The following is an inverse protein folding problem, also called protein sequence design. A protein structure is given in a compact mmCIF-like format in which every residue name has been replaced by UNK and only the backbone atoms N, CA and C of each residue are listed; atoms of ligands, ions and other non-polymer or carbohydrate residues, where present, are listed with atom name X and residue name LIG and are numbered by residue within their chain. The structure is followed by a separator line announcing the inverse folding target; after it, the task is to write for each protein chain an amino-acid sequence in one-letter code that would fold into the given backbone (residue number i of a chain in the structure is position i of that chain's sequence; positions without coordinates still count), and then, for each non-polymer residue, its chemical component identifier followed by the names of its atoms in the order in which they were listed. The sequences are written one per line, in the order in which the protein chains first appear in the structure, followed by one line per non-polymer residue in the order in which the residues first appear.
data_IF_725532163222
#
_entry.id   IF_725532163222
#
_cell.length_a   1.000
_cell.length_b   1.000
_cell.length_c   1.000
_cell.angle_alpha   90.00
_cell.angle_beta   90.00
_cell.angle_gamma   90.00
#
_symmetry.space_group_name_H-M   'P 1'
#
loop_
_entity.id
_entity.type
_entity.pdbx_description
1 polymer ?
#
# COMPACT_ATOMS: atom_id res chain seq x y z
N UNK A 1 0.86 1.25 13.52
CA UNK A 1 -0.52 1.03 13.84
C UNK A 1 -1.46 0.44 12.97
N UNK A 2 -2.53 -0.67 13.49
CA UNK A 2 -3.64 -0.70 12.45
C UNK A 2 -4.38 -1.40 13.17
N UNK A 3 -5.85 -0.77 12.84
CA UNK A 3 -7.23 -0.85 13.44
C UNK A 3 -8.09 -1.82 12.27
N UNK A 4 -8.69 -2.59 12.86
CA UNK A 4 -9.51 -3.13 11.84
C UNK A 4 -11.07 -3.58 12.71
N UNK A 5 -12.23 -4.44 11.83
CA UNK A 5 -13.39 -4.27 12.27
C UNK A 5 -14.14 -5.26 11.52
N UNK A 6 -14.89 -6.48 11.96
CA UNK A 6 -15.44 -7.20 10.93
C UNK A 6 -16.90 -7.08 11.68
N UNK A 7 -17.31 -8.43 11.40
CA UNK A 7 -19.26 -8.69 12.17
C UNK A 7 -19.23 -8.40 13.31
N UNK A 8 -18.35 -9.16 14.14
CA UNK A 8 -18.09 -10.10 15.79
C UNK A 8 -17.17 -8.96 15.91
N UNK A 9 -15.83 -8.67 15.71
CA UNK A 9 -15.19 -7.86 16.34
C UNK A 9 -14.25 -6.67 15.65
N UNK A 10 -14.22 -6.19 16.77
CA UNK A 10 -12.96 -4.96 16.34
C UNK A 10 -11.86 -4.49 17.24
N UNK A 11 -10.64 -4.66 16.54
CA UNK A 11 -9.64 -4.86 17.23
C UNK A 11 -8.43 -4.05 16.43
N UNK A 12 -7.17 -3.69 17.18
CA UNK A 12 -5.80 -3.53 16.69
C UNK A 12 -4.96 -4.34 16.95
N UNK A 13 -3.66 -3.44 15.86
CA UNK A 13 -2.67 -4.32 16.19
C UNK A 13 -1.42 -3.54 15.85
N UNK A 14 -0.21 -3.63 17.03
CA UNK A 14 0.69 -2.22 16.49
C UNK A 14 2.01 -3.26 16.49
N UNK A 15 2.88 -3.09 15.62
CA UNK A 15 4.29 -3.65 15.60
C UNK A 15 5.43 -2.41 16.09
N UNK A 16 6.13 -3.31 16.66
CA UNK A 16 7.64 -3.03 17.73
C UNK A 16 8.66 -3.47 16.91
N UNK A 17 9.64 -2.68 16.86
CA UNK A 17 11.15 -3.54 16.08
C UNK A 17 12.08 -4.05 17.49
N UNK A 18 12.51 -4.24 17.64
CA UNK A 18 13.89 -4.58 18.61
C UNK A 18 15.00 -4.02 17.98
N UNK A 19 15.52 -2.85 17.98
CA UNK A 19 16.34 -1.78 17.39
C UNK A 19 17.79 -2.69 18.12
N UNK A 20 18.31 -3.73 18.66
CA UNK A 20 19.67 -4.51 18.65
C UNK A 20 19.39 -5.86 17.84
N UNK A 21 18.57 -6.16 17.60
CA UNK A 21 17.85 -7.40 16.45
C UNK A 21 17.22 -7.37 15.37
N UNK A 22 17.21 -6.20 14.89
CA UNK A 22 15.98 -6.28 13.94
C UNK A 22 14.76 -6.84 13.62
N UNK A 23 14.37 -7.52 15.00
CA UNK A 23 13.38 -8.65 14.77
C UNK A 23 12.02 -7.97 15.13
N UNK A 24 10.80 -7.88 14.21
CA UNK A 24 9.69 -7.31 14.27
C UNK A 24 8.93 -8.24 15.08
N UNK A 25 7.99 -7.32 16.16
CA UNK A 25 7.15 -8.11 17.09
C UNK A 25 6.27 -7.08 17.17
N UNK A 26 4.76 -8.12 17.38
CA UNK A 26 3.57 -7.29 17.27
C UNK A 26 2.35 -7.58 18.42
N UNK A 27 1.85 -6.60 18.97
CA UNK A 27 0.54 -6.57 19.83
C UNK A 27 -0.43 -6.10 19.40
N UNK A 28 -1.40 -7.49 19.60
CA UNK A 28 -3.02 -7.77 18.52
C UNK A 28 -3.62 -7.68 20.18
N UNK A 29 -4.68 -7.06 19.91
CA UNK A 29 -5.99 -7.24 20.74
C UNK A 29 -7.21 -7.21 19.56
N UNK A 30 -8.28 -7.84 20.01
CA UNK A 30 -9.56 -7.58 19.74
C UNK A 30 -10.81 -7.48 20.76
N UNK A 31 -11.61 -7.37 20.37
CA UNK A 31 -13.23 -6.86 21.16
C UNK A 31 -14.35 -6.92 20.04
N UNK A 32 -15.36 -7.34 20.96
CA UNK A 32 -17.08 -7.79 20.42
C UNK A 32 -16.98 -6.15 19.92
N UNK A 33 -17.57 -6.42 18.87
CA UNK A 33 -18.06 -5.05 17.25
C UNK A 33 -18.77 -3.95 18.60
N UNK A 34 -19.70 -4.65 19.59
CA UNK A 34 -21.16 -3.89 20.20
C UNK A 34 -20.11 -2.63 21.10
N UNK A 35 -18.61 -3.03 21.38
CA UNK A 35 -17.86 -2.00 22.24
C UNK A 35 -17.68 -1.03 21.94
N UNK A 36 -17.19 -0.66 20.38
CA UNK A 36 -16.89 0.58 19.46
C UNK A 36 -17.37 1.69 19.46
N UNK A 37 -18.18 1.95 19.64
CA UNK A 37 -19.25 2.98 19.71
C UNK A 37 -18.74 3.82 21.39
N UNK A 38 -18.47 3.01 22.17
CA UNK A 38 -18.04 3.61 23.38
C UNK A 38 -16.58 3.25 23.47
N UNK A 39 -15.75 2.76 22.84
CA UNK A 39 -14.53 2.66 23.37
C UNK A 39 -13.61 2.42 21.89
N UNK A 40 -13.23 2.88 21.05
CA UNK A 40 -12.91 3.33 20.02
C UNK A 40 -11.19 2.52 20.76
N UNK A 41 -10.46 1.15 19.22
CA UNK A 41 -9.73 0.62 19.81
C UNK A 41 -8.43 1.56 19.89
N UNK A 42 -8.19 2.65 19.16
CA UNK A 42 -6.84 3.75 19.81
C UNK A 42 -7.23 4.30 21.22
N UNK A 43 -8.26 4.77 21.31
CA UNK A 43 -8.41 4.83 22.82
C UNK A 43 -8.36 3.76 24.18
N UNK A 44 -8.42 2.52 23.68
CA UNK A 44 -8.37 1.42 24.79
C UNK A 44 -7.22 0.96 25.46
N UNK A 45 -7.03 1.35 26.39
CA UNK A 45 -5.71 0.48 27.18
C UNK A 45 -5.66 -0.78 26.88
N UNK A 46 -4.15 -1.19 26.90
CA UNK A 46 -3.84 -2.51 26.76
C UNK A 46 -1.97 -2.78 27.44
N UNK A 47 -2.56 -3.33 28.34
CA UNK A 47 -1.51 -3.63 29.79
C UNK A 47 -0.91 -2.13 30.33
N UNK A 48 -1.95 -1.65 30.58
CA UNK A 48 -2.42 -0.10 31.15
C UNK A 48 -1.49 1.23 30.71
N UNK A 49 -1.14 0.99 29.15
CA UNK A 49 -1.12 2.05 28.06
C UNK A 49 -2.28 2.50 27.01
N UNK A 50 -2.57 3.54 26.94
CA UNK A 50 -2.96 3.81 25.72
C UNK A 50 -2.72 3.33 24.51
N UNK A 51 -3.48 2.38 23.77
CA UNK A 51 -3.63 2.20 22.58
C UNK A 51 -2.24 3.40 21.65
N UNK A 52 -2.59 4.32 21.40
CA UNK A 52 -2.38 5.41 20.81
C UNK A 52 -0.72 5.48 21.28
N UNK A 53 -0.71 5.99 22.62
CA UNK A 53 0.95 6.03 23.27
C UNK A 53 1.69 5.09 22.78
N UNK A 54 1.31 3.70 23.13
CA UNK A 54 2.09 2.01 22.46
C UNK A 54 2.46 2.69 21.00
N UNK A 55 1.70 3.25 19.78
CA UNK A 55 1.67 3.17 18.43
C UNK A 55 2.45 4.02 18.50
N UNK A 56 2.85 5.06 18.95
CA UNK A 56 3.94 6.26 18.87
C UNK A 56 4.90 6.38 19.47
N UNK A 57 5.04 5.42 20.99
CA UNK A 57 6.20 5.26 21.60
C UNK A 57 7.34 4.02 21.55
N UNK A 58 8.20 4.01 22.51
CA UNK A 58 9.39 2.85 22.62
C UNK A 58 8.97 2.60 24.03
N UNK A 59 8.38 1.18 24.06
CA UNK A 59 8.16 0.44 25.23
C UNK A 59 9.45 0.13 25.70
N UNK A 60 10.06 0.11 27.17
CA UNK A 60 10.98 -0.50 27.94
C UNK A 60 10.43 -1.58 28.50
N UNK A 61 10.76 -2.92 28.81
CA UNK A 61 10.69 -3.91 29.62
C UNK A 61 11.33 -4.50 30.41
N UNK A 62 11.06 -4.86 31.62
CA UNK A 62 12.22 -5.90 32.27
C UNK A 62 11.72 -7.31 32.15
N UNK A 63 10.23 -7.80 32.05
CA UNK A 63 9.61 -8.47 31.62
C UNK A 63 8.56 -8.86 30.81
N UNK A 64 8.88 -8.72 29.28
CA UNK A 64 8.07 -9.16 28.07
C UNK A 64 8.34 -10.22 27.70
N UNK A 65 7.35 -11.42 27.21
CA UNK A 65 7.84 -12.27 26.64
C UNK A 65 7.26 -12.55 24.73
N UNK A 66 7.71 -12.81 24.18
CA UNK A 66 7.70 -13.01 22.63
C UNK A 66 7.44 -14.69 22.46
N UNK A 67 6.14 -14.68 21.57
CA UNK A 67 5.91 -15.94 20.98
C UNK A 67 6.78 -16.24 20.12
N UNK A 68 6.59 -17.48 19.51
CA UNK A 68 7.57 -18.23 18.02
C UNK A 68 6.72 -16.85 16.87
N UNK A 69 5.46 -17.02 17.08
CA UNK A 69 4.66 -15.74 15.97
C UNK A 69 4.83 -14.57 16.27
N UNK A 70 6.21 -13.85 17.08
CA UNK A 70 6.11 -12.30 16.97
C UNK A 70 5.14 -11.70 18.21
N UNK A 71 4.12 -12.60 19.17
CA UNK A 71 3.41 -11.85 19.86
C UNK A 71 4.41 -11.41 20.69
N UNK A 72 4.18 -9.97 21.02
CA UNK A 72 4.24 -9.42 22.29
C UNK A 72 3.15 -9.07 23.69
N UNK A 73 4.18 -10.18 24.52
CA UNK A 73 3.13 -10.10 25.86
C UNK A 73 3.95 -9.83 26.69
N UNK A 74 3.39 -8.74 27.59
CA UNK A 74 3.94 -7.56 28.42
C UNK A 74 3.33 -8.05 29.50
N UNK A 75 3.93 -8.27 30.94
CA UNK A 75 3.77 -8.56 32.27
C UNK A 75 2.90 -7.53 32.58
N UNK A 76 1.95 -7.45 33.19
CA UNK A 76 0.50 -6.60 33.85
C UNK A 76 0.91 -6.29 34.84
N UNK A 77 1.88 -6.99 35.77
CA UNK A 77 1.83 -7.06 37.28
C UNK A 77 3.42 -6.18 37.94
N UNK A 78 3.12 -4.76 38.44
CA UNK A 78 4.85 -4.60 39.19
C UNK A 78 5.36 -3.55 38.12
N UNK A 79 4.61 -2.52 37.49
CA UNK A 79 5.34 -1.73 36.62
C UNK A 79 6.58 -1.98 35.97
N UNK A 80 6.57 -3.07 35.13
CA UNK A 80 7.87 -3.41 34.67
C UNK A 80 7.78 -2.97 33.03
N UNK A 81 7.07 -2.33 32.78
CA UNK A 81 7.35 -2.07 31.47
C UNK A 81 6.78 -0.04 32.19
N UNK A 82 7.49 0.40 31.23
CA UNK A 82 7.15 2.13 30.65
C UNK A 82 7.13 2.41 28.84
N UNK A 83 6.52 3.46 28.86
CA UNK A 83 6.12 4.15 27.22
C UNK A 83 6.37 5.03 27.39
N UNK A 84 7.44 5.43 26.62
CA UNK A 84 8.11 6.95 26.12
C UNK A 84 7.72 7.48 24.87
N UNK A 85 7.45 8.41 24.71
CA UNK A 85 7.33 9.07 23.13
C UNK A 85 9.10 8.25 22.23
N UNK A 86 8.51 8.26 21.06
CA UNK A 86 9.97 7.65 20.21
C UNK A 86 10.64 8.87 19.50
N UNK A 87 12.06 8.61 19.94
CA UNK A 87 12.48 10.02 19.87
C UNK A 87 12.79 9.96 18.05
N UNK A 88 12.54 11.69 17.65
CA UNK A 88 12.76 11.45 15.85
C UNK A 88 14.08 10.74 15.34
N UNK A 89 14.74 10.55 15.93
CA UNK A 89 15.80 9.53 15.75
C UNK A 89 15.97 8.02 15.47
N UNK A 90 14.73 7.65 16.15
CA UNK A 90 14.67 6.16 16.75
C UNK A 90 14.75 5.31 15.58
N UNK A 91 13.87 5.71 14.63
CA UNK A 91 14.10 5.02 12.99
C UNK A 91 15.45 5.16 12.62
N UNK A 92 16.13 6.25 12.55
CA UNK A 92 17.38 6.55 11.74
C UNK A 92 18.21 5.31 12.29
N UNK A 93 18.20 4.96 13.38
CA UNK A 93 19.06 3.71 14.20
C UNK A 93 19.03 2.46 13.85
N UNK A 94 17.99 2.35 12.69
CA UNK A 94 17.40 0.74 12.43
C UNK A 94 18.15 0.69 11.00
N UNK A 95 18.43 -0.54 10.43
CA UNK A 95 19.33 -1.06 9.28
C UNK A 95 18.11 -1.78 8.71
N UNK A 96 18.90 -1.86 7.72
CA UNK A 96 18.16 -3.41 6.35
C UNK A 96 18.30 -4.15 7.13
N UNK A 97 17.39 -4.79 6.58
CA UNK A 97 16.71 -4.45 5.70
C UNK A 97 14.69 -3.71 5.80
N UNK A 98 14.77 -3.87 7.24
CA UNK A 98 13.66 -2.78 7.76
C UNK A 98 13.16 -1.38 7.49
N UNK A 99 14.43 -0.60 7.60
CA UNK A 99 14.82 0.64 6.93
C UNK A 99 15.41 0.24 5.59
N UNK A 100 14.73 1.28 4.18
CA UNK A 100 15.72 1.11 3.36
C UNK A 100 16.07 2.54 3.18
N UNK A 101 17.14 2.45 2.59
CA UNK A 101 17.79 4.64 2.19
C UNK A 101 16.88 4.82 1.06
N UNK A 102 15.72 4.17 0.19
CA UNK A 102 15.38 4.58 -0.90
C UNK A 102 14.18 3.88 -1.42
N UNK A 103 13.53 4.05 -2.29
CA UNK A 103 12.54 3.77 -3.14
C UNK A 103 13.21 2.43 -3.96
N UNK A 104 14.17 3.13 -4.74
CA UNK A 104 15.11 2.56 -5.46
C UNK A 104 15.83 0.98 -4.73
N UNK A 105 16.56 1.46 -3.46
CA UNK A 105 17.26 0.49 -3.14
C UNK A 105 16.17 -0.98 -2.41
N UNK A 106 14.89 -0.47 -2.16
CA UNK A 106 13.49 -1.23 -1.99
C UNK A 106 13.08 -2.33 -2.77
N UNK A 107 13.13 -1.70 -3.90
CA UNK A 107 12.97 -2.22 -5.18
C UNK A 107 13.81 -3.21 -5.37
N UNK A 108 15.33 -3.16 -5.53
CA UNK A 108 16.44 -4.25 -5.37
C UNK A 108 16.07 -5.23 -4.53
N UNK A 109 15.98 -4.79 -3.67
CA UNK A 109 15.96 -5.77 -2.07
C UNK A 109 14.55 -6.45 -2.55
N UNK A 110 13.64 -6.31 -2.92
CA UNK A 110 12.55 -7.11 -3.22
C UNK A 110 12.64 -7.98 -4.47
N UNK A 111 12.90 -7.30 -5.77
CA UNK A 111 13.96 -8.13 -6.74
C UNK A 111 14.26 -9.66 -6.33
N UNK A 112 15.66 -9.19 -5.54
CA UNK A 112 16.32 -10.37 -4.88
C UNK A 112 15.72 -11.51 -3.65
N UNK A 113 14.51 -11.11 -3.88
CA UNK A 113 13.64 -11.87 -2.28
C UNK A 113 13.37 -13.39 -2.58
N UNK A 114 14.16 -13.97 -1.97
CA UNK A 114 13.08 -15.54 -2.27
C UNK A 114 11.00 -15.39 -2.99
N UNK A 115 11.29 -16.15 -3.75
CA UNK A 115 9.42 -16.39 -4.02
C UNK A 115 8.51 -16.55 -2.56
N UNK A 116 7.86 -16.21 -2.41
CA UNK A 116 6.53 -15.98 -1.42
C UNK A 116 6.53 -17.47 -0.68
N UNK A 117 6.84 -18.54 -1.57
CA UNK A 117 6.18 -19.71 -1.16
C UNK A 117 7.23 -20.84 -0.19
N UNK A 118 8.43 -20.10 -0.50
CA UNK A 118 9.71 -20.97 0.34
C UNK A 118 10.34 -19.83 1.10
N UNK A 119 9.65 -18.53 1.62
CA UNK A 119 10.04 -17.84 3.01
C UNK A 119 9.38 -18.07 3.79
N UNK A 120 9.66 -17.70 5.24
CA UNK A 120 9.19 -18.15 6.23
C UNK A 120 8.32 -17.25 6.16
N UNK A 121 6.63 -17.72 6.80
CA UNK A 121 5.35 -17.06 6.98
C UNK A 121 5.80 -15.76 8.28
N UNK A 122 5.65 -14.96 7.76
CA UNK A 122 5.92 -13.84 8.56
C UNK A 122 4.65 -12.83 8.00
N UNK A 123 3.83 -12.20 9.35
CA UNK A 123 2.99 -11.87 9.13
C UNK A 123 3.14 -9.91 8.70
N UNK A 124 4.43 -9.82 8.73
CA UNK A 124 5.20 -8.29 8.46
C UNK A 124 6.23 -8.31 7.50
N UNK A 125 5.93 -9.37 6.63
CA UNK A 125 7.15 -9.67 5.52
C UNK A 125 7.20 -8.21 4.60
N UNK A 126 6.15 -7.62 4.72
CA UNK A 126 6.13 -6.39 3.16
C UNK A 126 5.99 -5.05 4.37
N UNK A 127 6.41 -4.77 5.34
CA UNK A 127 6.43 -3.55 6.60
C UNK A 127 7.66 -3.18 6.02
N UNK A 128 8.00 -1.74 5.71
CA UNK A 128 9.11 -1.31 5.71
C UNK A 128 9.21 0.04 6.17
N UNK A 129 10.05 0.80 6.60
CA UNK A 129 10.35 2.04 6.63
C UNK A 129 10.84 2.73 5.40
N UNK A 130 10.73 3.68 4.67
CA UNK A 130 11.11 4.98 4.07
C UNK A 130 11.26 6.32 4.10
N UNK A 131 12.25 6.71 3.61
CA UNK A 131 12.49 7.81 3.67
C UNK A 131 11.63 9.07 3.07
N UNK A 132 11.59 10.33 2.97
CA UNK A 132 10.03 10.80 2.03
C UNK A 132 10.93 12.20 2.56
N UNK A 133 11.40 12.89 1.32
CA UNK A 133 12.12 14.16 1.58
C UNK A 133 11.28 15.40 0.90
N UNK A 134 10.03 15.00 -0.14
CA UNK A 134 9.10 15.91 -0.57
C UNK A 134 8.03 15.17 -1.14
N UNK A 135 6.85 15.88 -0.80
CA UNK A 135 5.42 15.38 -1.00
C UNK A 135 5.28 16.50 -2.74
N UNK A 136 5.07 15.64 -3.73
CA UNK A 136 5.08 16.23 -5.35
C UNK A 136 3.80 16.26 -5.34
N UNK A 137 2.98 15.43 -4.91
CA UNK A 137 1.84 15.84 -5.48
C UNK A 137 0.87 14.59 -4.30
N UNK A 138 -0.62 15.17 -4.06
CA UNK A 138 -1.68 14.73 -3.02
C UNK A 138 -3.08 14.62 -3.69
N UNK A 139 -3.55 13.70 -3.36
CA UNK A 139 -5.23 13.83 -3.90
C UNK A 139 -5.97 12.41 -3.86
N UNK A 140 -7.46 13.10 -3.78
CA UNK A 140 -8.46 12.10 -3.21
C UNK A 140 -8.75 11.11 -4.15
N UNK A 141 -8.95 9.89 -4.64
CA UNK A 141 -9.90 8.95 -5.44
C UNK A 141 -11.17 9.22 -4.73
N UNK A 142 -11.87 9.48 -5.21
CA UNK A 142 -13.35 9.09 -5.52
C UNK A 142 -13.68 7.79 -5.27
N UNK A 143 -13.00 7.31 -6.43
CA UNK A 143 -13.61 5.97 -6.74
C UNK A 143 -12.81 4.88 -6.08
N UNK A 144 -11.99 4.96 -5.37
CA UNK A 144 -11.18 3.68 -5.00
C UNK A 144 -11.12 4.46 -3.43
N UNK A 145 -12.20 5.06 -3.18
CA UNK A 145 -11.97 5.92 -1.65
C UNK A 145 -10.72 6.14 -1.07
N UNK A 146 -9.44 6.26 -1.70
CA UNK A 146 -7.90 6.14 -1.52
C UNK A 146 -7.01 7.73 -1.12
N UNK A 147 -6.78 8.28 -0.11
CA UNK A 147 -5.69 9.38 -0.41
C UNK A 147 -4.47 9.16 -1.09
N UNK A 148 -4.17 9.11 -2.26
CA UNK A 148 -2.75 9.06 -2.86
C UNK A 148 -1.83 10.04 -3.33
N UNK A 149 -0.61 9.86 -3.04
CA UNK A 149 0.52 10.71 -2.85
C UNK A 149 1.35 10.17 -3.60
N UNK A 150 2.18 11.10 -4.27
CA UNK A 150 3.84 10.91 -5.18
C UNK A 150 4.81 11.86 -4.03
N UNK A 151 5.82 11.11 -3.75
CA UNK A 151 6.76 11.36 -2.25
C UNK A 151 8.06 11.02 -3.08
N UNK A 152 8.63 12.07 -3.18
CA UNK A 152 10.51 11.72 -3.25
C UNK A 152 11.13 11.09 -2.72
N UNK A 153 11.49 9.47 -2.55
CA UNK A 153 11.99 9.06 -1.71
C UNK A 153 13.14 8.04 -1.85
N UNK A 154 14.38 8.98 -1.14
CA UNK A 154 15.60 8.62 -1.43
C UNK A 154 16.15 9.74 -2.49
N UNK A 155 17.71 9.33 -3.03
CA UNK A 155 18.46 9.89 -3.94
C UNK A 155 18.08 8.58 -5.20
N UNK A 156 18.73 9.43 -6.61
CA UNK A 156 19.19 8.66 -7.69
C UNK A 156 17.52 9.22 -8.70
N UNK A 157 17.44 8.31 -10.02
CA UNK A 157 16.44 8.53 -10.72
C UNK A 157 15.53 7.17 -10.62
N UNK A 158 14.48 7.55 -10.57
CA UNK A 158 13.18 6.58 -10.60
C UNK A 158 12.71 6.42 -8.65
N UNK A 159 13.30 7.79 -8.19
CA UNK A 159 12.93 7.30 -6.99
C UNK A 159 11.53 8.04 -6.46
N UNK A 160 10.69 8.50 -7.15
CA UNK A 160 9.43 8.02 -6.81
C UNK A 160 8.77 6.97 -6.65
N UNK A 161 8.12 7.43 -5.00
CA UNK A 161 7.35 6.27 -3.99
C UNK A 161 5.50 6.56 -4.26
N UNK A 162 4.79 6.16 -4.44
CA UNK A 162 3.32 5.85 -4.49
C UNK A 162 3.00 5.63 -2.87
N UNK A 163 2.42 7.02 -2.22
CA UNK A 163 1.54 6.57 -1.11
C UNK A 163 0.20 6.27 -1.38
N UNK A 164 -0.55 5.17 -0.63
CA UNK A 164 -1.92 4.91 -1.27
C UNK A 164 -2.31 5.05 0.14
N UNK A 165 -3.34 5.10 0.71
CA UNK A 165 -4.13 5.21 2.06
C UNK A 165 -5.79 5.16 1.64
N UNK A 166 -6.37 3.86 1.80
CA UNK A 166 -7.40 3.62 1.39
C UNK A 166 -8.04 4.00 3.13
N UNK A 167 -9.53 4.77 2.93
CA UNK A 167 -10.49 5.07 3.70
C UNK A 167 -11.17 3.75 4.94
N UNK A 168 -11.23 3.44 6.00
CA UNK A 168 -11.60 2.96 6.85
C UNK A 168 -12.40 3.36 7.58
N UNK A 169 -13.86 2.40 8.28
CA UNK A 169 -14.67 3.22 8.90
C UNK A 169 -13.98 2.60 10.49
N UNK A 170 -12.77 1.58 10.27
CA UNK A 170 -12.46 1.93 11.74
C UNK A 170 -11.59 2.67 12.47
N UNK A 171 -11.09 3.55 11.06
CA UNK A 171 -10.36 4.65 11.66
C UNK A 171 -10.84 6.14 10.68
N UNK A 172 -11.48 6.78 11.03
CA UNK A 172 -12.74 7.72 10.32
C UNK A 172 -11.51 8.89 10.09
N UNK A 173 -10.93 8.86 10.66
CA UNK A 173 -9.81 10.70 10.82
C UNK A 173 -8.02 10.02 10.33
N UNK A 174 -7.84 8.84 9.47
CA UNK A 174 -6.57 8.33 9.23
C UNK A 174 -6.17 9.03 7.57
N UNK A 175 -7.10 9.42 7.26
CA UNK A 175 -6.70 10.23 5.65
C UNK A 175 -6.21 11.46 5.72
N UNK A 176 -7.46 12.54 6.31
CA UNK A 176 -7.51 13.77 6.58
C UNK A 176 -5.98 13.77 7.67
N UNK A 177 -5.71 13.67 8.55
CA UNK A 177 -4.22 12.81 9.37
C UNK A 177 -3.19 12.64 8.04
N UNK A 178 -3.42 12.12 7.34
CA UNK A 178 -2.25 11.96 6.12
C UNK A 178 -2.62 12.59 5.46
N UNK A 179 -2.91 13.47 4.89
CA UNK A 179 -3.25 14.81 3.88
C UNK A 179 -2.62 15.87 5.35
N UNK A 180 -3.27 16.26 6.54
CA UNK A 180 -2.40 17.37 6.99
C UNK A 180 -0.91 17.54 7.15
N UNK A 181 -0.57 16.21 7.25
CA UNK A 181 1.22 15.81 7.34
C UNK A 181 2.04 16.15 5.98
N UNK A 182 1.17 15.59 5.20
CA UNK A 182 1.74 15.84 4.25
C UNK A 182 1.82 17.62 3.25
N UNK A 183 1.28 18.35 3.84
CA UNK A 183 0.89 19.41 3.53
C UNK A 183 1.35 20.54 4.10
N UNK A 184 1.89 19.95 5.63
CA UNK A 184 2.50 21.15 6.68
C UNK A 184 3.80 21.26 6.57
N UNK A 185 4.60 22.24 6.25
CA UNK A 185 5.76 23.17 5.57
C UNK A 185 6.68 23.35 7.31
N UNK A 186 6.13 23.13 8.72
CA UNK A 186 6.80 23.66 9.79
C UNK A 186 7.55 22.30 10.19
N UNK A 187 6.91 21.04 10.03
CA UNK A 187 7.42 20.30 10.64
C UNK A 187 7.06 18.86 9.42
N UNK A 188 7.55 19.35 8.58
CA UNK A 188 7.54 18.10 7.38
C UNK A 188 7.82 16.62 7.72
N UNK A 189 6.79 16.12 7.07
CA UNK A 189 7.31 14.01 6.93
C UNK A 189 8.48 13.88 6.37
N UNK A 190 9.92 13.47 7.10
CA UNK A 190 10.95 12.78 7.29
C UNK A 190 10.93 11.34 6.77
N UNK A 191 10.54 10.30 7.44
CA UNK A 191 10.13 9.03 7.64
C UNK A 191 8.70 8.47 7.15
N UNK A 192 8.32 7.43 6.35
CA UNK A 192 6.88 7.20 6.54
C UNK A 192 7.79 5.85 6.37
N UNK A 193 6.70 4.63 8.02
CA UNK A 193 6.49 3.38 7.95
C UNK A 193 4.91 2.73 7.11
N UNK A 194 5.29 1.79 6.37
CA UNK A 194 3.93 1.30 5.79
C UNK A 194 4.09 -0.06 5.47
N UNK A 195 2.94 -0.82 4.67
CA UNK A 195 2.75 -2.16 3.85
C UNK A 195 3.49 -1.78 2.54
N UNK A 196 4.24 -2.66 2.13
CA UNK A 196 4.68 -3.03 0.45
C UNK A 196 4.07 -3.06 -0.36
N UNK A 197 3.24 -3.10 -1.56
CA UNK A 197 2.71 -4.03 -2.63
C UNK A 197 3.56 -3.30 -4.04
N UNK A 198 3.03 -4.12 -4.90
CA UNK A 198 3.58 -3.95 -6.10
C UNK A 198 1.91 -3.74 -7.23
N UNK A 199 1.78 -2.18 -7.53
CA UNK A 199 0.10 -2.04 -8.25
C UNK A 199 0.65 -1.73 -9.72
N UNK A 200 0.57 -2.05 -10.47
CA UNK A 200 0.83 -1.61 -11.98
C UNK A 200 2.31 -1.75 -12.55
N UNK A 201 3.20 -2.84 -11.54
CA UNK A 201 4.52 -2.99 -11.55
C UNK A 201 5.04 -1.52 -10.90
N UNK A 202 4.40 -0.68 -10.25
CA UNK A 202 4.79 0.28 -9.40
C UNK A 202 4.63 0.06 -7.71
N UNK A 203 6.16 0.65 -7.62
CA UNK A 203 5.80 0.01 -5.57
C UNK A 203 4.83 1.06 -5.01
N UNK A 204 4.08 0.47 -4.38
CA UNK A 204 3.01 1.17 -3.73
C UNK A 204 2.99 0.94 -2.03
N UNK A 205 3.11 2.43 -1.49
CA UNK A 205 3.33 1.58 -0.17
C UNK A 205 1.96 2.22 0.66
N UNK A 206 1.54 1.53 1.40
CA UNK A 206 0.30 1.88 2.35
C UNK A 206 0.70 2.37 3.62
N UNK A 207 0.65 3.93 3.76
CA UNK A 207 0.81 4.27 4.95
C UNK A 207 0.37 3.77 6.41
N UNK A 208 1.40 3.69 7.53
CA UNK A 208 0.55 3.22 8.82
C UNK A 208 1.59 4.52 10.33
N UNK A 209 2.63 4.78 9.61
CA UNK A 209 2.79 5.55 10.58
C UNK A 209 4.08 6.66 9.85
N UNK A 210 3.63 8.11 10.10
CA UNK A 210 4.55 9.04 9.74
C UNK A 210 5.36 9.35 10.28
N UNK A 211 6.70 9.90 10.55
CA UNK A 211 7.56 10.52 11.27
C UNK A 211 8.14 12.08 10.87
N UNK A 212 7.81 12.91 11.47
CA UNK A 212 8.03 14.59 11.58
C UNK A 212 9.44 14.34 12.25
N UNK A 213 9.99 15.81 12.22
CA UNK A 213 11.42 15.94 13.00
C UNK A 213 10.86 16.27 14.71
N UNK A 214 9.90 16.21 15.13
CA UNK A 214 8.98 16.12 16.57
C UNK A 214 8.93 14.75 17.11
N UNK A 215 7.98 14.22 16.10
CA UNK A 215 7.46 13.11 16.65
C UNK A 215 6.74 11.98 15.47
N UNK A 216 6.97 10.66 15.94
CA UNK A 216 5.97 9.72 15.03
C UNK A 216 4.34 9.69 15.29
N UNK A 217 3.57 9.47 14.19
CA UNK A 217 2.27 10.10 13.72
C UNK A 217 1.50 8.52 13.76
N UNK A 218 1.17 7.98 14.22
CA UNK A 218 0.27 6.64 13.95
C UNK A 218 -1.40 6.83 13.38
N UNK A 219 -1.40 7.23 11.89
CA UNK A 219 -2.55 7.86 11.44
C UNK A 219 -4.05 6.86 11.95
N UNK A 220 -3.71 5.42 12.55
CA UNK A 220 -4.80 4.82 13.11
C UNK A 220 -5.15 5.47 14.47
N UNK A 221 -4.46 6.31 14.80
CA UNK A 221 -4.45 6.58 16.42
C UNK A 221 -4.98 7.97 16.38
N UNK A 222 -5.37 8.47 15.18
CA UNK A 222 -6.19 9.54 14.84
C UNK A 222 -7.59 9.23 15.54
N UNK A 223 -8.27 10.20 16.87
CA UNK A 223 -9.37 10.29 17.28
C UNK A 223 -9.92 11.45 17.05
N UNK A 224 -9.21 12.64 16.37
CA UNK A 224 -10.37 14.02 16.56
C UNK A 224 -10.03 14.25 14.62
N UNK A 225 -10.95 15.07 14.32
CA UNK A 225 -11.35 15.38 13.41
C UNK A 225 -10.37 16.49 12.76
N UNK A 226 -9.76 16.27 11.69
CA UNK A 226 -8.48 17.13 11.04
C UNK A 226 -9.40 17.81 10.02
N UNK A 227 -8.52 18.72 9.78
CA UNK A 227 -8.72 19.58 8.80
C UNK A 227 -9.54 18.90 7.54
N UNK A 228 -10.34 19.23 6.46
CA UNK A 228 -11.15 18.76 5.63
C UNK A 228 -9.63 18.87 4.59
N UNK A 229 -10.50 17.76 3.38
CA UNK A 229 -9.27 17.14 2.87
C UNK A 229 -9.45 18.46 1.53
N UNK A 230 -8.19 19.13 1.04
CA UNK A 230 -8.16 19.67 -0.15
C UNK A 230 -8.94 19.00 -1.13
N UNK A 231 -10.24 19.93 -1.38
CA UNK A 231 -10.71 19.75 -3.21
C UNK A 231 -9.22 19.80 -4.47
N UNK A 232 -8.81 19.08 -4.34
CA UNK A 232 -8.01 18.64 -5.42
C UNK A 232 -8.13 17.14 -5.77
N UNK A 233 -8.25 16.88 -7.25
CA UNK A 233 -8.22 15.63 -7.95
C UNK A 233 -6.96 15.90 -8.20
N UNK A 234 -5.52 15.20 -7.57
CA UNK A 234 -4.00 15.37 -7.74
C UNK A 234 -3.23 14.11 -8.11
N UNK A 235 -4.36 12.63 -8.59
CA UNK A 235 -3.87 12.07 -9.15
C UNK A 235 -4.00 11.90 -10.63
N UNK A 236 -3.08 12.04 -11.63
CA UNK A 236 -3.85 12.09 -13.34
C UNK A 236 -4.74 10.91 -13.03
N UNK A 237 -5.94 11.09 -13.65
CA UNK A 237 -7.27 10.14 -13.99
C UNK A 237 -6.72 9.88 -15.19
N UNK A 238 -5.92 8.08 -14.88
CA UNK A 238 -5.33 7.40 -16.24
C UNK A 238 -5.88 7.93 -17.01
N UNK A 239 -5.46 8.31 -18.31
CA UNK A 239 -6.14 8.58 -19.32
C UNK A 239 -7.14 7.79 -20.17
N UNK A 240 -8.07 8.04 -20.89
CA UNK A 240 -9.01 6.61 -21.20
C UNK A 240 -8.37 5.63 -22.05
N UNK A 241 -7.51 6.39 -22.82
CA UNK A 241 -6.01 5.24 -23.70
C UNK A 241 -5.44 4.67 -22.53
N UNK A 242 -5.22 4.76 -21.72
CA UNK A 242 -3.97 4.02 -20.47
C UNK A 242 -4.98 2.99 -19.98
N UNK A 243 -6.35 3.67 -19.42
CA UNK A 243 -7.04 2.16 -18.74
C UNK A 243 -7.51 1.40 -19.72
N UNK A 244 -7.52 1.46 -21.03
CA UNK A 244 -8.06 0.43 -22.46
C UNK A 244 -6.86 -0.51 -22.02
N UNK A 245 -5.51 0.05 -22.22
CA UNK A 245 -4.87 -0.63 -22.79
C UNK A 245 -4.73 -1.99 -21.77
N UNK A 246 -4.81 -0.73 -20.67
CA UNK A 246 -4.71 -2.18 -19.47
C UNK A 246 -5.77 -3.32 -19.48
N UNK A 247 -6.94 -3.37 -19.47
CA UNK A 247 -7.82 -4.01 -20.25
C UNK A 247 -7.81 -4.76 -20.57
N UNK A 248 -7.23 -4.24 -22.11
CA UNK A 248 -6.61 -5.22 -23.12
C UNK A 248 -5.43 -6.37 -22.81
N UNK A 249 -4.34 -5.65 -22.09
CA UNK A 249 -3.33 -6.66 -20.88
C UNK A 249 -4.01 -7.62 -20.13
N UNK A 250 -4.95 -7.29 -19.29
CA UNK A 250 -5.64 -7.76 -18.77
C UNK A 250 -6.67 -9.48 -19.43
N UNK A 251 -7.10 -8.45 -20.26
CA UNK A 251 -7.99 -9.82 -21.30
C UNK A 251 -6.44 -10.90 -21.94
N UNK A 252 -5.76 -10.07 -22.56
CA UNK A 252 -4.75 -11.17 -23.32
C UNK A 252 -4.31 -12.48 -22.22
N UNK A 253 -3.69 -11.28 -20.76
CA UNK A 253 -2.80 -12.62 -19.67
C UNK A 253 -3.89 -13.75 -19.40
N UNK A 254 -5.61 -13.21 -19.49
CA UNK A 254 -6.65 -14.18 -19.11
C UNK A 254 -6.60 -15.71 -20.54
N UNK A 255 -6.31 -14.68 -21.28
CA UNK A 255 -6.53 -15.71 -22.69
C UNK A 255 -5.47 -16.86 -22.79
N UNK A 256 -4.51 -16.49 -22.35
CA UNK A 256 -2.83 -16.86 -22.17
C UNK A 256 -2.97 -17.65 -21.27
N UNK A 257 -3.33 -17.29 -20.27
CA UNK A 257 -3.42 -18.27 -18.57
C UNK A 257 -4.51 -19.71 -18.98
N UNK A 258 -5.75 -19.42 -19.38
CA UNK A 258 -7.04 -20.28 -19.32
C UNK A 258 -6.92 -21.16 -20.35
N UNK A 259 -6.69 -20.34 -21.20
CA UNK A 259 -6.70 -21.04 -23.18
C UNK A 259 -7.81 -20.83 -23.30
N UNK A 260 -7.80 -20.92 -25.09
CA UNK A 260 -8.92 -20.49 -25.57
C UNK A 260 -10.19 -21.19 -25.55
N UNK A 261 -9.55 -22.18 -25.68
CA UNK A 261 -10.88 -23.53 -25.14
C UNK A 261 -12.24 -23.69 -24.68
N UNK A 262 -11.47 -23.02 -23.84
CA UNK A 262 -12.56 -23.07 -22.35
C UNK A 262 -13.28 -21.88 -22.16
N UNK A 263 -13.26 -20.46 -22.88
CA UNK A 263 -14.02 -19.07 -22.91
C UNK A 263 -14.11 -18.24 -23.90
N UNK A 264 -14.85 -19.53 -25.11
CA UNK A 264 -14.44 -18.73 -26.32
C UNK A 264 -15.53 -17.54 -26.51
N UNK A 265 -16.81 -17.57 -26.39
CA UNK A 265 -17.82 -17.15 -25.91
C UNK A 265 -17.46 -15.59 -24.97
N UNK A 266 -17.27 -15.83 -23.84
CA UNK A 266 -17.04 -14.85 -22.98
C UNK A 266 -15.59 -14.27 -23.33
N UNK A 267 -14.84 -14.51 -24.13
CA UNK A 267 -13.68 -14.20 -24.47
C UNK A 267 -13.85 -13.20 -25.87
N UNK A 268 -14.76 -13.54 -26.61
CA UNK A 268 -14.92 -13.19 -28.20
C UNK A 268 -16.26 -11.45 -27.22
N UNK A 269 -16.78 -12.05 -26.13
CA UNK A 269 -17.81 -10.86 -26.11
C UNK A 269 -17.25 -10.01 -25.79
N UNK A 270 -16.19 -10.16 -24.81
CA UNK A 270 -15.17 -9.39 -23.90
C UNK A 270 -14.27 -8.31 -24.88
N UNK A 271 -13.44 -9.04 -26.16
CA UNK A 271 -12.51 -8.41 -26.80
C UNK A 271 -13.83 -7.82 -28.10
N UNK A 272 -14.76 -7.55 -28.11
CA UNK A 272 -15.73 -7.01 -29.18
C UNK A 272 -16.14 -5.66 -28.49
N UNK A 273 -16.30 -5.89 -27.08
CA UNK A 273 -16.44 -4.59 -26.26
C UNK A 273 -15.03 -3.89 -26.32
N UNK A 274 -14.28 -4.74 -25.97
CA UNK A 274 -13.54 -3.40 -25.55
C UNK A 274 -12.23 -3.30 -27.17
N UNK A 275 -12.77 -3.64 -28.41
CA UNK A 275 -12.44 -3.29 -29.69
C UNK A 275 -13.06 -2.06 -30.48
N UNK A 276 -14.28 -1.85 -29.71
CA UNK A 276 -15.53 -0.90 -30.01
C UNK A 276 -14.76 0.16 -29.15
N UNK A 277 -14.36 0.37 -27.44
CA UNK A 277 -13.67 0.90 -27.30
C UNK A 277 -12.24 1.81 -27.66
N UNK A 278 -11.81 0.64 -27.57
CA UNK A 278 -10.03 0.97 -28.44
C UNK A 278 -10.29 2.09 -29.57
N UNK A 279 -11.37 1.53 -30.44
CA UNK A 279 -11.79 2.03 -31.65
C UNK A 279 -11.94 3.57 -31.56
N UNK A 280 -12.67 3.71 -30.52
CA UNK A 280 -13.45 5.19 -30.26
C UNK A 280 -12.08 6.49 -29.29
N UNK A 281 -10.96 5.58 -29.13
CA UNK A 281 -10.06 6.18 -28.54
C UNK A 281 -8.85 6.09 -29.59
N UNK A 282 -8.72 5.82 -30.63
CA UNK A 282 -8.17 6.13 -32.37
C UNK A 282 -6.95 4.87 -32.13
N UNK A 283 -6.88 3.74 -31.25
CA UNK A 283 -5.93 2.97 -30.96
C UNK A 283 -7.10 1.20 -32.53
N UNK A 284 -6.70 2.11 -33.50
CA UNK A 284 -7.75 1.33 -34.48
C UNK A 284 -7.08 -0.36 -35.06
N UNK A 285 -5.41 -0.37 -34.70
CA UNK A 285 -4.40 -1.66 -35.07
C UNK A 285 -4.37 -2.34 -33.91
N UNK A 286 -4.62 -2.17 -32.67
CA UNK A 286 -5.14 -3.05 -31.42
C UNK A 286 -7.07 -3.63 -31.81
N UNK A 287 -7.65 -2.47 -31.54
CA UNK A 287 -9.29 -2.85 -31.82
C UNK A 287 -9.17 -3.93 -33.25
N UNK A 288 -8.28 -3.82 -34.50
CA UNK A 288 -8.42 -4.38 -35.71
C UNK A 288 -7.86 -6.20 -35.02
N UNK A 289 -6.76 -6.23 -34.28
CA UNK A 289 -6.67 -7.18 -34.02
C UNK A 289 -7.21 -8.19 -32.83
N UNK A 290 -8.29 -7.46 -31.83
CA UNK A 290 -9.17 -7.81 -31.37
C UNK A 290 -10.58 -8.68 -31.72
N UNK A 291 -10.43 -7.83 -32.60
CA UNK A 291 -11.38 -7.92 -33.83
C UNK A 291 -11.23 -9.23 -34.62
N UNK A 292 -10.18 -9.79 -34.85
CA UNK A 292 -9.85 -10.71 -35.66
C UNK A 292 -10.21 -12.08 -34.78
N UNK A 293 -10.15 -12.09 -33.49
CA UNK A 293 -10.44 -13.38 -32.30
C UNK A 293 -11.72 -13.95 -33.03
N UNK A 294 -12.63 -13.62 -33.35
CA UNK A 294 -14.07 -13.86 -33.66
C UNK A 294 -13.42 -14.84 -35.18
N UNK A 295 -12.90 -14.33 -36.12
CA UNK A 295 -13.02 -14.66 -37.34
C UNK A 295 -12.14 -15.84 -37.95
N UNK A 296 -10.93 -16.27 -36.88
CA UNK A 296 -9.59 -16.52 -37.07
C UNK A 296 -9.28 -18.12 -36.20
N UNK A 297 -8.73 -19.15 -37.87
CA UNK A 297 -8.59 -20.66 -37.42
C UNK A 297 -7.37 -20.20 -36.32
N UNK A 298 -6.95 -21.52 -35.50
CA UNK A 298 -6.56 -21.87 -34.44
C UNK A 298 -5.17 -20.77 -34.76
N UNK A 299 -4.26 -21.16 -35.72
CA UNK A 299 -2.89 -20.45 -36.01
C UNK A 299 -3.08 -19.13 -36.18
N UNK A 300 -3.67 -18.94 -36.83
CA UNK A 300 -3.82 -17.34 -36.95
C UNK A 300 -4.48 -16.68 -36.01
N UNK A 301 -5.02 -17.47 -35.14
CA UNK A 301 -5.43 -16.38 -33.80
C UNK A 301 -4.18 -16.62 -32.91
N UNK A 302 -3.29 -17.70 -32.72
CA UNK A 302 -1.95 -17.38 -31.98
C UNK A 302 -1.64 -15.93 -32.50
N UNK A 303 -1.41 -16.28 -34.03
CA UNK A 303 -0.56 -14.77 -34.58
C UNK A 303 -1.12 -13.25 -33.83
N UNK A 304 -2.47 -13.47 -34.20
CA UNK A 304 -3.50 -12.39 -33.63
C UNK A 304 -2.84 -11.70 -31.92
N UNK A 305 -3.11 -12.68 -31.23
CA UNK A 305 -2.94 -12.88 -29.63
C UNK A 305 -1.17 -11.95 -29.70
N UNK A 306 -0.54 -13.20 -30.42
CA UNK A 306 0.79 -12.62 -30.22
C UNK A 306 1.33 -10.90 -30.69
N UNK A 307 0.30 -10.51 -31.88
CA UNK A 307 0.42 -9.17 -32.48
C UNK A 307 -0.23 -8.24 -31.27
N UNK A 308 -1.16 -8.95 -30.58
CA UNK A 308 -2.11 -8.03 -29.23
C UNK A 308 -0.93 -7.78 -28.50
N UNK A 309 -0.44 -8.85 -28.02
CA UNK A 309 0.63 -8.20 -26.86
C UNK A 309 2.29 -7.59 -27.37
N UNK A 310 2.29 -7.61 -28.53
CA UNK A 310 3.52 -7.06 -28.75
C UNK A 310 2.88 -5.43 -29.07
N UNK A 311 2.02 -5.61 -29.73
CA UNK A 311 1.46 -3.77 -29.72
C UNK A 311 1.00 -3.27 -28.25
N UNK A 312 0.21 -4.07 -27.12
CA UNK A 312 0.25 -3.25 -26.10
C UNK A 312 1.63 -2.75 -25.08
N UNK A 313 2.62 -4.25 -25.46
CA UNK A 313 3.61 -3.83 -25.19
C UNK A 313 4.70 -2.75 -25.48
N UNK A 314 4.48 -1.75 -26.71
CA UNK A 314 5.30 -0.60 -27.59
C UNK A 314 4.03 0.35 -26.89
N UNK A 315 2.53 0.11 -26.44
CA UNK A 315 2.37 1.95 -26.27
C UNK A 315 2.26 1.90 -24.87
N UNK A 316 2.22 1.07 -24.12
CA UNK A 316 2.79 1.26 -22.64
C UNK A 316 3.77 2.40 -22.54
N UNK A 317 4.90 1.97 -22.85
CA UNK A 317 5.79 3.46 -22.96
C UNK A 317 5.44 4.11 -23.25
N UNK A 318 5.38 5.00 -24.51
CA UNK A 318 4.73 5.77 -25.10
C UNK A 318 3.94 6.57 -24.64
N UNK A 319 2.95 5.66 -24.00
CA UNK A 319 1.72 6.84 -23.31
C UNK A 319 2.71 7.25 -21.25
N UNK A 320 3.32 6.21 -21.44
CA UNK A 320 4.25 6.86 -20.07
C UNK A 320 5.04 8.09 -20.66
N UNK A 321 5.44 8.19 -21.49
CA UNK A 321 6.33 9.57 -21.93
C UNK A 321 5.56 10.38 -22.17
N UNK A 322 4.03 10.57 -22.38
CA UNK A 322 3.49 11.87 -22.40
C UNK A 322 2.46 11.94 -21.22
N UNK A 323 2.95 11.71 -20.11
CA UNK A 323 2.07 12.49 -18.92
C UNK A 323 3.16 12.43 -18.06
#
# INVERSE_FOLDING_TARGET
MRCWQDIEHYGLRIWFTDPDTGSILHLSRSWPRSEQENSPAATRRLFSFQAGALAGGQIVSQAAKRSADGDLLLATRNRLSSVVPLSPDAWQMLSAPLRQPGIVALREYLHQRPPACIRPLNQVDNLFILPVAECISLGWDSSRQTLDAQVISGEGEDNLLTLSLPVSASVPYAVERMAALLQQTDDPVCLVSGFVSFVDGQLTLEPQVMMTKTRAWALDAETTPVAPLPSASVLPVQSTAHQLLIRCQALLIQLLHNGWRYQEQSAISQAELLANDLTAVGFYRLAHVLGQFRNTESEARVEAMNNGVLLCEQLFPMLQQQG
#
